data_IF_993249673324
#
_entry.id   IF_993249673324
#
_cell.length_a   1.000
_cell.length_b   1.000
_cell.length_c   1.000
_cell.angle_alpha   90.00
_cell.angle_beta   90.00
_cell.angle_gamma   90.00
#
_symmetry.space_group_name_H-M   'P 1'
#
loop_
_entity.id
_entity.type
_entity.pdbx_description
1 polymer ?
#
# COMPACT_ATOMS: atom_id res chain seq x y z
N UNK A 1 -45.43 1.19 -47.45
CA UNK A 1 -45.84 1.63 -46.14
C UNK A 1 -45.84 1.24 -45.05
N UNK A 2 -45.34 1.60 -43.85
CA UNK A 2 -45.17 0.90 -42.46
C UNK A 2 -43.93 -0.26 -42.08
N UNK A 3 -43.49 0.02 -41.35
CA UNK A 3 -42.87 0.98 -40.42
C UNK A 3 -42.21 0.11 -39.20
N UNK A 4 -40.97 0.81 -38.95
CA UNK A 4 -40.19 0.70 -38.05
C UNK A 4 -40.59 0.58 -36.40
N UNK A 5 -39.99 -0.56 -35.80
CA UNK A 5 -39.83 -0.55 -34.17
C UNK A 5 -40.22 -1.98 -33.29
N UNK A 6 -39.53 -2.90 -32.32
CA UNK A 6 -38.27 -2.23 -31.56
C UNK A 6 -38.07 -3.78 -30.85
N UNK A 7 -36.81 -3.85 -31.23
CA UNK A 7 -35.96 -5.09 -29.93
C UNK A 7 -34.77 -4.45 -29.69
N UNK A 8 -34.81 -3.40 -28.48
CA UNK A 8 -33.39 -2.80 -28.02
C UNK A 8 -32.85 -4.30 -27.64
N UNK A 9 -31.09 -4.48 -28.48
CA UNK A 9 -30.60 -5.57 -28.09
C UNK A 9 -29.61 -5.06 -27.14
N UNK A 10 -29.93 -6.01 -25.50
CA UNK A 10 -29.26 -5.42 -24.19
C UNK A 10 -28.23 -5.69 -24.23
N UNK A 11 -27.35 -4.36 -24.39
CA UNK A 11 -26.08 -4.17 -24.07
C UNK A 11 -25.88 -4.94 -22.57
N UNK A 12 -25.51 -5.91 -22.28
CA UNK A 12 -25.27 -6.18 -20.73
C UNK A 12 -23.90 -5.82 -20.42
N UNK A 13 -24.01 -5.23 -19.42
CA UNK A 13 -22.42 -4.85 -19.06
C UNK A 13 -21.49 -5.44 -18.53
N UNK A 14 -20.79 -5.54 -19.05
CA UNK A 14 -19.96 -6.93 -18.32
C UNK A 14 -19.49 -6.83 -16.99
N UNK A 15 -19.52 -7.31 -16.09
CA UNK A 15 -18.69 -6.80 -14.45
C UNK A 15 -17.51 -6.14 -15.11
N UNK A 16 -17.36 -5.07 -14.20
CA UNK A 16 -15.73 -4.82 -14.28
C UNK A 16 -15.08 -5.10 -13.83
N UNK A 17 -13.58 -5.22 -13.73
CA UNK A 17 -12.53 -6.19 -13.34
C UNK A 17 -12.46 -5.77 -11.37
N UNK A 18 -12.08 -6.50 -10.60
CA UNK A 18 -12.52 -6.62 -9.53
C UNK A 18 -11.51 -5.27 -9.26
N UNK A 19 -11.69 -4.27 -8.00
CA UNK A 19 -10.65 -3.13 -8.20
C UNK A 19 -9.70 -3.83 -7.30
N UNK A 20 -8.41 -3.24 -7.85
CA UNK A 20 -7.19 -3.94 -7.31
C UNK A 20 -7.14 -3.66 -6.04
N UNK A 21 -6.75 -4.72 -5.31
CA UNK A 21 -6.72 -4.70 -3.98
C UNK A 21 -5.08 -3.87 -3.80
N UNK A 22 -5.02 -3.36 -2.42
CA UNK A 22 -4.08 -2.66 -2.28
C UNK A 22 -2.72 -3.45 -2.19
N UNK A 23 -1.29 -3.07 -2.73
CA UNK A 23 -0.36 -3.83 -2.18
C UNK A 23 0.36 -3.93 -0.90
N UNK A 24 -0.59 -5.57 -0.65
CA UNK A 24 -0.20 -6.12 0.69
C UNK A 24 2.06 -6.03 0.90
N UNK A 25 2.13 -4.60 0.94
CA UNK A 25 3.54 -4.49 1.27
C UNK A 25 3.99 -5.62 2.05
N UNK A 26 4.94 -6.85 2.03
CA UNK A 26 5.23 -7.04 3.52
C UNK A 26 6.05 -6.36 4.40
N UNK A 27 5.61 -6.52 5.78
CA UNK A 27 6.47 -5.68 6.65
C UNK A 27 7.81 -5.67 6.90
N UNK A 28 8.01 -6.96 6.19
CA UNK A 28 9.68 -7.24 6.79
C UNK A 28 10.20 -6.40 5.34
N UNK A 29 9.80 -5.95 4.88
CA UNK A 29 10.13 -4.62 3.70
C UNK A 29 10.26 -3.91 4.16
N UNK A 30 9.38 -3.30 4.87
CA UNK A 30 9.53 -1.44 5.31
C UNK A 30 10.73 -1.85 6.57
N UNK A 31 10.59 -2.42 7.48
CA UNK A 31 11.89 -2.89 8.35
C UNK A 31 13.23 -2.81 8.08
N UNK A 32 13.31 -3.18 6.88
CA UNK A 32 14.36 -3.60 6.50
C UNK A 32 15.21 -2.18 5.63
N UNK A 33 14.00 -1.85 5.27
CA UNK A 33 14.18 -0.05 4.46
C UNK A 33 14.66 0.95 5.90
N UNK A 34 14.05 0.73 6.63
CA UNK A 34 14.34 1.67 7.88
C UNK A 34 15.49 1.25 8.62
N UNK A 35 15.93 -0.09 8.33
CA UNK A 35 17.26 -0.35 9.22
C UNK A 35 18.52 0.38 8.50
N UNK A 36 18.62 -0.28 7.06
CA UNK A 36 19.67 0.25 6.25
C UNK A 36 19.49 2.15 6.43
N UNK A 37 18.37 2.71 6.85
CA UNK A 37 18.45 4.18 7.26
C UNK A 37 19.52 4.49 8.00
N UNK A 38 19.59 3.68 9.21
CA UNK A 38 20.46 3.58 9.93
C UNK A 38 21.94 3.41 9.94
N UNK A 39 22.14 3.33 8.55
CA UNK A 39 23.92 3.15 8.03
C UNK A 39 24.00 4.65 8.00
N UNK A 40 25.51 4.73 8.21
CA UNK A 40 26.23 5.63 8.28
C UNK A 40 25.80 7.29 9.10
N UNK A 41 24.85 6.81 10.43
CA UNK A 41 24.18 7.50 11.29
C UNK A 41 25.38 8.58 11.39
N UNK A 42 26.66 8.27 11.82
CA UNK A 42 27.85 8.82 11.84
C UNK A 42 28.43 10.00 10.85
N UNK A 43 27.99 9.88 9.87
CA UNK A 43 27.95 11.28 8.90
C UNK A 43 26.78 11.77 8.86
N UNK A 44 25.87 12.44 9.54
CA UNK A 44 24.84 12.98 10.07
C UNK A 44 24.87 13.79 11.24
N UNK A 45 24.48 14.67 11.23
CA UNK A 45 23.86 15.41 13.31
C UNK A 45 23.23 14.77 13.74
N UNK A 46 23.97 14.58 14.66
CA UNK A 46 22.97 14.06 15.95
C UNK A 46 21.51 14.16 16.08
N UNK A 47 20.89 15.72 16.40
CA UNK A 47 19.80 15.73 15.78
C UNK A 47 18.96 14.71 14.74
N UNK A 48 19.64 14.60 13.93
CA UNK A 48 19.03 13.68 12.70
C UNK A 48 18.87 12.36 13.39
N UNK A 49 19.51 11.80 13.88
CA UNK A 49 19.88 10.38 14.34
C UNK A 49 18.61 10.03 15.36
N UNK A 50 17.31 10.95 16.10
CA UNK A 50 16.02 10.65 16.32
C UNK A 50 15.26 10.31 15.26
N UNK A 51 15.49 10.94 14.27
CA UNK A 51 14.24 11.05 13.37
C UNK A 51 14.75 9.60 12.62
N UNK A 52 15.60 8.88 12.96
CA UNK A 52 15.44 7.76 11.69
C UNK A 52 15.26 6.26 12.50
N UNK A 53 16.06 6.96 14.11
CA UNK A 53 15.33 5.60 14.74
C UNK A 53 13.61 5.85 15.43
N UNK A 54 12.86 7.02 14.81
CA UNK A 54 11.87 6.33 14.91
C UNK A 54 10.97 6.04 13.84
N UNK A 55 11.72 6.72 12.69
CA UNK A 55 11.29 5.30 11.49
C UNK A 55 11.43 4.31 11.55
N UNK A 56 12.21 3.65 12.57
CA UNK A 56 12.37 2.22 12.60
C UNK A 56 11.27 1.77 13.87
N UNK A 57 10.87 2.45 14.79
CA UNK A 57 9.49 2.04 15.85
C UNK A 57 8.51 2.02 15.07
N UNK A 58 8.34 3.19 14.08
CA UNK A 58 7.39 3.59 13.37
C UNK A 58 6.83 2.34 12.72
N UNK A 59 7.99 1.68 11.87
CA UNK A 59 7.67 0.26 10.77
C UNK A 59 7.31 -1.01 11.57
N UNK A 60 8.53 -1.13 12.75
CA UNK A 60 7.69 -2.33 13.61
C UNK A 60 6.43 -2.06 14.35
N UNK A 61 5.99 -0.89 14.75
CA UNK A 61 4.89 -0.61 14.96
C UNK A 61 3.87 -0.86 14.21
N UNK A 62 3.97 -0.54 12.50
CA UNK A 62 3.06 -0.66 11.73
C UNK A 62 2.87 -2.54 11.29
N UNK A 63 4.15 -3.03 11.43
CA UNK A 63 4.35 -4.10 11.21
C UNK A 63 3.58 -5.52 12.37
N UNK A 64 3.89 -5.34 13.72
CA UNK A 64 3.16 -5.52 14.51
C UNK A 64 1.68 -5.84 14.84
N UNK A 65 1.63 -3.94 14.24
CA UNK A 65 -0.04 -3.89 13.91
C UNK A 65 -0.90 -4.77 12.99
N UNK A 66 -0.15 -5.02 12.01
CA UNK A 66 -0.41 -5.44 11.08
C UNK A 66 -0.65 -6.94 11.40
N UNK A 67 0.03 -7.18 12.06
CA UNK A 67 -0.71 -8.94 12.56
C UNK A 67 -1.59 -9.62 13.37
N UNK A 68 -1.72 -8.20 14.71
CA UNK A 68 -2.63 -7.91 15.62
C UNK A 68 -3.96 -8.02 15.00
N UNK A 69 -4.59 -8.05 13.79
CA UNK A 69 -5.60 -7.54 13.52
C UNK A 69 -6.40 -9.08 13.57
N UNK A 70 -6.67 -9.46 14.66
CA UNK A 70 -8.07 -10.42 15.39
C UNK A 70 -9.46 -10.29 14.99
#
# INVERSE_FOLDING_TARGET
MHEQTDQGGQFRPKPGPPPAQPPQTDPRAGIAEAVAGLDDLDSVPLAEHVERFDAVHTELTVALSSIDKV
#
